data_IF_657077379804
#
_entry.id   IF_657077379804
#
_cell.length_a   1.000
_cell.length_b   1.000
_cell.length_c   1.000
_cell.angle_alpha   90.00
_cell.angle_beta   90.00
_cell.angle_gamma   90.00
#
_symmetry.space_group_name_H-M   'P 1'
#
loop_
_entity.id
_entity.type
_entity.pdbx_description
1 polymer ?
#
# COMPACT_ATOMS: atom_id res chain seq x y z
N UNK A 1 4.81 -13.50 -25.88
CA UNK A 1 5.02 -12.66 -25.29
C UNK A 1 5.69 -13.22 -24.15
N UNK A 2 6.86 -12.13 -23.34
CA UNK A 2 7.54 -12.59 -22.38
C UNK A 2 7.01 -11.41 -21.27
N UNK A 3 7.13 -12.33 -20.36
CA UNK A 3 6.68 -11.38 -19.02
C UNK A 3 8.62 -11.40 -18.43
N UNK A 4 8.28 -10.19 -17.98
CA UNK A 4 9.64 -9.25 -17.50
C UNK A 4 9.59 -9.14 -15.84
N UNK A 5 10.19 -10.11 -15.10
CA UNK A 5 10.11 -9.94 -14.08
C UNK A 5 10.81 -8.72 -13.28
N UNK A 6 10.45 -7.83 -12.85
CA UNK A 6 11.66 -6.40 -12.49
C UNK A 6 11.84 -7.21 -10.50
N UNK A 7 12.86 -6.73 -10.43
CA UNK A 7 13.43 -7.03 -9.12
C UNK A 7 13.98 -5.09 -8.11
N UNK A 8 13.01 -4.75 -8.82
CA UNK A 8 12.47 -3.50 -8.03
C UNK A 8 11.61 -2.34 -7.81
N UNK A 9 11.61 -1.78 -6.86
CA UNK A 9 10.58 -1.35 -6.82
C UNK A 9 10.36 0.56 -6.93
N UNK A 10 9.87 0.56 -8.30
CA UNK A 10 9.50 1.88 -8.82
C UNK A 10 8.20 2.10 -9.21
N UNK A 11 8.11 2.99 -8.17
CA UNK A 11 6.36 3.41 -8.25
C UNK A 11 6.05 4.64 -8.99
N UNK A 12 5.30 4.51 -10.23
CA UNK A 12 4.75 5.92 -10.70
C UNK A 12 3.41 6.68 -9.81
N UNK A 13 3.50 7.35 -10.05
CA UNK A 13 1.76 8.23 -9.90
C UNK A 13 1.37 9.30 -10.68
N UNK A 14 0.34 9.47 -10.85
CA UNK A 14 -0.94 10.28 -12.05
C UNK A 14 -0.50 11.34 -11.25
N UNK A 15 -0.01 12.54 -12.22
CA UNK A 15 0.17 13.90 -11.85
C UNK A 15 -0.59 14.79 -12.79
N UNK A 16 -1.48 15.39 -12.77
CA UNK A 16 -2.55 16.33 -13.61
C UNK A 16 -1.75 17.37 -13.77
N UNK A 17 -1.63 18.01 -15.02
CA UNK A 17 -1.04 18.79 -15.82
C UNK A 17 -1.50 20.03 -16.47
N UNK A 18 -1.93 21.20 -16.88
CA UNK A 18 -1.88 21.82 -17.87
C UNK A 18 -2.18 21.14 -19.25
N UNK A 19 -1.38 20.57 -19.71
CA UNK A 19 -0.70 19.69 -20.70
C UNK A 19 -1.46 18.07 -20.74
N UNK A 20 -2.08 18.16 -19.85
CA UNK A 20 -2.81 16.25 -19.32
C UNK A 20 -1.96 15.77 -18.73
N UNK A 21 -2.26 14.44 -18.22
CA UNK A 21 -1.55 13.59 -17.63
C UNK A 21 -0.70 12.78 -18.04
N UNK A 22 0.40 13.09 -16.51
CA UNK A 22 1.81 12.76 -17.03
C UNK A 22 1.90 11.73 -15.59
N UNK A 23 2.72 10.97 -15.69
CA UNK A 23 3.16 9.48 -14.69
C UNK A 23 4.65 9.36 -14.19
N UNK A 24 4.84 10.64 -13.29
CA UNK A 24 6.69 10.78 -12.84
C UNK A 24 6.56 9.23 -12.10
N UNK A 25 7.64 8.77 -11.86
CA UNK A 25 8.36 7.63 -11.13
C UNK A 25 9.41 7.44 -10.01
N UNK A 26 8.78 7.47 -8.84
CA UNK A 26 9.53 7.49 -7.63
C UNK A 26 10.33 6.07 -7.69
N UNK A 27 11.55 6.35 -7.98
CA UNK A 27 12.67 5.19 -7.66
C UNK A 27 13.00 3.95 -6.32
N UNK A 28 13.23 3.11 -6.42
CA UNK A 28 13.49 2.33 -5.55
C UNK A 28 12.81 2.48 -4.04
N UNK A 29 11.44 2.81 -4.26
CA UNK A 29 10.53 2.99 -3.11
C UNK A 29 10.14 2.85 -1.79
N UNK A 30 11.20 1.56 -2.01
CA UNK A 30 11.02 0.19 -1.05
C UNK A 30 12.46 0.35 0.18
N UNK A 31 13.38 1.40 -0.73
CA UNK A 31 14.50 2.35 -0.03
C UNK A 31 14.05 3.53 1.14
N UNK A 32 12.84 4.19 0.77
CA UNK A 32 12.91 5.29 0.85
C UNK A 32 11.92 5.42 2.33
N UNK A 33 12.23 6.27 2.81
CA UNK A 33 11.08 6.79 4.37
C UNK A 33 9.87 7.38 3.65
N UNK A 34 8.83 7.13 4.47
CA UNK A 34 7.71 7.97 4.01
C UNK A 34 7.80 9.72 3.86
N UNK A 35 8.59 9.88 4.92
CA UNK A 35 8.79 11.44 4.31
C UNK A 35 9.80 11.75 3.32
N UNK A 36 10.57 10.84 2.76
CA UNK A 36 11.25 10.85 1.59
C UNK A 36 10.60 10.73 0.39
N UNK A 37 9.71 9.89 -0.04
CA UNK A 37 8.97 9.28 -0.47
C UNK A 37 7.66 10.56 -0.91
N UNK A 38 7.39 11.57 0.28
CA UNK A 38 6.70 12.53 0.04
C UNK A 38 7.11 13.98 -0.43
N UNK A 39 8.30 14.16 -0.14
CA UNK A 39 9.02 15.28 -0.36
C UNK A 39 9.19 14.97 -1.92
N UNK A 40 9.76 14.00 -2.66
CA UNK A 40 10.12 13.42 -3.93
C UNK A 40 8.94 13.68 -4.96
N UNK A 41 7.79 12.94 -4.32
CA UNK A 41 6.36 12.80 -4.89
C UNK A 41 6.07 14.60 -5.33
N UNK A 42 6.47 15.22 -4.22
CA UNK A 42 5.85 16.69 -4.00
C UNK A 42 6.77 18.01 -4.99
N UNK A 43 8.07 17.20 -5.70
CA UNK A 43 9.20 18.09 -6.27
C UNK A 43 9.18 17.07 -7.73
N UNK A 44 8.20 16.19 -7.76
CA UNK A 44 8.18 15.47 -9.14
C UNK A 44 6.75 16.01 -9.90
N UNK A 45 5.67 16.26 -9.04
CA UNK A 45 4.56 16.75 -9.25
C UNK A 45 4.97 18.56 -9.39
N UNK A 46 5.97 18.96 -8.92
CA UNK A 46 6.14 20.46 -9.44
C UNK A 46 6.33 20.47 -10.84
N UNK A 47 7.93 20.00 -10.65
CA UNK A 47 8.20 19.76 -12.23
C UNK A 47 7.39 19.33 -13.22
N UNK A 48 6.34 18.37 -13.15
CA UNK A 48 5.44 17.50 -14.25
C UNK A 48 4.25 19.32 -14.62
N UNK A 49 3.88 19.34 -13.31
CA UNK A 49 3.58 21.18 -13.53
C UNK A 49 3.42 22.08 -14.31
N UNK A 50 4.78 22.06 -14.03
CA UNK A 50 6.27 23.30 -14.89
C UNK A 50 6.70 22.51 -16.43
N UNK A 51 6.11 21.56 -16.76
CA UNK A 51 6.33 20.94 -18.24
C UNK A 51 8.25 20.35 -17.89
N UNK A 52 8.64 20.54 -16.77
CA UNK A 52 9.80 20.25 -16.62
C UNK A 52 10.53 18.86 -16.13
N UNK A 53 9.62 17.61 -16.47
CA UNK A 53 9.97 16.33 -16.34
C UNK A 53 10.76 15.97 -17.27
N UNK A 54 11.63 14.89 -16.82
CA UNK A 54 12.60 14.54 -17.88
C UNK A 54 11.90 13.39 -18.60
N UNK A 55 12.43 12.96 -19.71
CA UNK A 55 12.05 11.40 -19.90
C UNK A 55 12.62 10.27 -19.08
N UNK A 56 13.44 10.62 -18.44
CA UNK A 56 13.93 9.64 -17.49
C UNK A 56 13.07 9.45 -15.92
N UNK A 57 12.47 10.41 -15.90
CA UNK A 57 11.90 10.62 -14.51
C UNK A 57 10.30 10.17 -14.91
N UNK A 58 10.25 9.73 -16.06
CA UNK A 58 8.50 8.95 -16.43
C UNK A 58 8.64 7.77 -16.93
N UNK A 59 10.05 6.82 -16.86
CA UNK A 59 10.33 5.62 -17.57
C UNK A 59 10.77 4.43 -16.42
N UNK A 60 10.56 3.89 -16.20
CA UNK A 60 11.04 2.19 -15.49
C UNK A 60 10.06 1.94 -14.38
N UNK A 61 8.94 2.55 -14.66
CA UNK A 61 7.97 2.10 -13.42
C UNK A 61 7.45 0.63 -13.28
N UNK A 62 7.30 -0.14 -12.51
CA UNK A 62 6.80 -1.31 -12.26
C UNK A 62 5.13 -1.39 -11.94
N UNK A 63 4.86 -0.31 -11.23
CA UNK A 63 2.83 -0.02 -10.77
C UNK A 63 2.69 1.08 -10.57
N UNK A 64 1.77 1.49 -11.29
CA UNK A 64 1.29 3.37 -10.79
C UNK A 64 -0.15 3.32 -9.60
N UNK A 65 0.04 4.86 -8.97
CA UNK A 65 -1.00 4.76 -8.10
C UNK A 65 -1.72 6.24 -9.00
N UNK A 66 -3.07 5.89 -9.09
CA UNK A 66 -3.81 7.22 -9.95
C UNK A 66 -4.59 7.95 -8.68
N UNK A 67 -4.82 8.89 -8.21
CA UNK A 67 -5.15 9.39 -7.12
C UNK A 67 -6.24 10.55 -7.97
N UNK A 68 -7.61 10.19 -7.45
CA UNK A 68 -8.83 11.46 -7.87
C UNK A 68 -9.30 11.68 -6.21
N UNK A 69 -8.86 11.43 -5.43
CA UNK A 69 -9.52 11.79 -4.13
C UNK A 69 -8.89 13.49 -4.04
N UNK A 70 -8.37 14.22 -4.58
CA UNK A 70 -8.42 15.59 -4.17
C UNK A 70 -9.79 16.34 -5.31
N UNK A 71 -10.37 15.86 -6.11
CA UNK A 71 -10.83 15.92 -7.38
C UNK A 71 -12.33 15.70 -6.94
N UNK A 72 -12.63 14.50 -6.22
CA UNK A 72 -13.42 13.66 -6.15
C UNK A 72 -14.47 12.17 -6.70
N UNK A 73 -15.05 11.94 -6.75
CA UNK A 73 -15.72 10.58 -6.46
C UNK A 73 -15.62 9.43 -5.97
N UNK A 74 -16.58 8.61 -5.94
CA UNK A 74 -16.85 7.45 -4.95
C UNK A 74 -15.70 6.27 -5.10
N UNK A 75 -15.74 6.16 -6.41
CA UNK A 75 -14.98 4.50 -7.64
C UNK A 75 -14.46 5.69 -8.60
N UNK A 76 -13.31 4.84 -9.32
CA UNK A 76 -13.27 4.83 -10.88
C UNK A 76 -12.35 3.56 -11.22
N UNK A 77 -12.45 3.29 -12.86
CA UNK A 77 -11.57 1.99 -13.16
C UNK A 77 -10.36 2.40 -13.87
N UNK A 78 -9.15 3.05 -13.26
CA UNK A 78 -8.24 3.01 -13.80
C UNK A 78 -7.30 2.42 -14.62
N UNK A 79 -6.89 3.38 -15.87
CA UNK A 79 -6.44 2.35 -17.06
C UNK A 79 -4.78 1.97 -16.71
N UNK A 80 -4.70 0.90 -17.40
CA UNK A 80 -3.17 0.51 -16.96
C UNK A 80 -2.45 1.20 -17.78
N UNK A 81 -1.12 1.70 -17.15
CA UNK A 81 0.62 2.68 -17.72
C UNK A 81 1.09 1.68 -18.53
N UNK A 82 1.06 1.31 -19.64
CA UNK A 82 1.88 0.05 -19.99
C UNK A 82 3.49 0.67 -20.07
N UNK A 83 4.47 -0.52 -20.29
CA UNK A 83 4.28 -1.95 -20.21
C UNK A 83 3.73 -2.31 -18.35
N UNK A 84 3.29 -1.73 -17.58
CA UNK A 84 3.36 -2.18 -16.58
C UNK A 84 2.04 -3.07 -16.39
N UNK A 85 1.50 -4.03 -15.74
CA UNK A 85 0.45 -4.94 -15.56
C UNK A 85 -0.80 -5.03 -14.42
N UNK A 86 -0.48 -3.68 -13.72
CA UNK A 86 -1.12 -3.26 -12.80
C UNK A 86 -1.45 -1.78 -12.49
N UNK A 87 -2.41 -1.14 -12.18
CA UNK A 87 -2.39 0.30 -11.41
C UNK A 87 -3.24 0.16 -10.35
N UNK A 88 -3.22 1.00 -9.46
CA UNK A 88 -4.08 1.54 -7.87
C UNK A 88 -4.53 2.64 -8.09
N UNK A 89 -6.16 3.02 -8.28
CA UNK A 89 -6.84 3.57 -8.46
C UNK A 89 -7.55 4.51 -6.72
N UNK A 90 -6.93 5.20 -6.23
CA UNK A 90 -7.60 5.72 -5.11
C UNK A 90 -8.72 6.62 -5.42
N UNK A 91 -9.56 6.56 -4.67
CA UNK A 91 -10.95 7.82 -4.84
C UNK A 91 -10.83 8.64 -3.19
N UNK A 92 -11.48 9.57 -3.12
CA UNK A 92 -11.92 10.77 -2.22
C UNK A 92 -12.07 9.46 -0.63
N UNK A 93 -11.68 9.85 -0.05
CA UNK A 93 -12.14 9.19 1.68
C UNK A 93 -13.38 9.47 2.19
N UNK A 94 -13.97 9.15 2.26
CA UNK A 94 -15.01 9.85 2.89
C UNK A 94 -15.94 8.97 4.31
N UNK A 95 -16.62 9.55 5.59
CA UNK A 95 -17.28 9.14 6.37
C UNK A 95 -18.49 7.96 5.87
N UNK A 96 -18.66 6.46 6.46
CA UNK A 96 -19.33 5.85 5.74
C UNK A 96 -19.91 4.85 7.14
N UNK A 97 -21.35 4.59 7.43
CA UNK A 97 -21.87 3.73 8.61
C UNK A 97 -21.41 2.16 8.24
N UNK A 98 -20.29 1.65 8.66
CA UNK A 98 -20.31 0.44 8.93
C UNK A 98 -20.43 -0.48 10.32
N UNK A 99 -21.46 -1.43 10.08
CA UNK A 99 -21.96 -2.59 11.47
C UNK A 99 -20.51 -3.01 11.83
N UNK A 100 -20.12 -2.67 13.54
CA UNK A 100 -18.77 -3.20 14.18
C UNK A 100 -19.62 -4.41 15.01
N UNK A 101 -20.72 -5.07 14.28
CA UNK A 101 -21.15 -6.06 15.39
C UNK A 101 -22.44 -5.70 16.60
N UNK A 102 -22.57 -4.50 16.49
CA UNK A 102 -23.87 -3.91 17.36
C UNK A 102 -24.51 -2.96 17.13
N UNK A 103 -23.58 -2.19 16.35
CA UNK A 103 -24.52 -0.88 16.06
C UNK A 103 -23.42 -0.36 14.79
N UNK A 104 -24.33 0.24 13.96
CA UNK A 104 -23.68 1.31 12.89
C UNK A 104 -22.60 2.12 13.29
N UNK A 105 -21.28 2.10 12.82
CA UNK A 105 -20.77 3.03 13.61
C UNK A 105 -19.99 4.30 12.24
N UNK A 106 -19.71 5.19 12.21
CA UNK A 106 -19.01 6.00 10.94
C UNK A 106 -17.28 5.93 11.33
N UNK A 107 -17.11 5.27 10.42
CA UNK A 107 -16.02 4.78 10.08
C UNK A 107 -15.35 6.02 8.42
N UNK A 108 -13.92 5.74 8.43
CA UNK A 108 -12.76 6.89 7.20
C UNK A 108 -12.76 6.12 6.07
N UNK A 109 -14.02 5.60 5.19
CA UNK A 109 -13.51 4.71 4.24
C UNK A 109 -12.67 5.10 2.92
N UNK A 110 -11.71 4.59 2.59
CA UNK A 110 -10.77 4.70 1.46
C UNK A 110 -11.11 3.74 0.12
N UNK A 111 -11.55 4.20 -0.52
CA UNK A 111 -12.25 3.49 -1.63
C UNK A 111 -10.92 2.95 -2.32
N UNK A 112 -11.05 1.93 -2.83
CA UNK A 112 -9.61 1.64 -3.58
C UNK A 112 -10.00 0.48 -4.71
N UNK A 113 -9.39 0.76 -6.08
CA UNK A 113 -10.08 0.18 -7.44
C UNK A 113 -8.56 -0.53 -8.04
N UNK A 114 -8.49 -1.54 -7.83
CA UNK A 114 -7.12 -2.38 -8.75
C UNK A 114 -7.71 -3.01 -10.30
N UNK A 115 -7.08 -2.31 -11.16
CA UNK A 115 -7.21 -2.61 -12.34
C UNK A 115 -5.95 -3.35 -12.89
N UNK A 116 -5.59 -4.43 -13.46
CA UNK A 116 -4.79 -5.32 -13.62
C UNK A 116 -4.59 -6.09 -14.81
N UNK A 117 -3.52 -6.76 -15.78
CA UNK A 117 -3.28 -7.03 -17.05
C UNK A 117 -3.75 -9.14 -16.88
N UNK A 118 -5.30 -9.90 -17.10
CA UNK A 118 -5.30 -10.66 -16.87
C UNK A 118 -5.12 -11.77 -17.12
N UNK A 119 -3.81 -11.63 -18.14
CA UNK A 119 -2.80 -12.30 -18.69
C UNK A 119 -1.69 -13.13 -17.81
N UNK A 120 -1.51 -11.76 -16.81
CA UNK A 120 -0.70 -12.13 -16.08
C UNK A 120 -0.90 -12.28 -14.05
N UNK A 121 -1.94 -11.57 -14.23
CA UNK A 121 -2.60 -11.77 -12.54
C UNK A 121 -3.92 -11.85 -13.05
N UNK A 122 -4.12 -12.98 -12.13
CA UNK A 122 -5.60 -13.60 -11.86
C UNK A 122 -6.79 -12.99 -10.94
N UNK A 123 -7.92 -13.37 -10.83
CA UNK A 123 -9.08 -12.95 -10.16
C UNK A 123 -8.75 -12.70 -8.55
N UNK A 124 -7.98 -13.84 -8.05
CA UNK A 124 -7.06 -14.45 -6.10
C UNK A 124 -6.20 -13.64 -6.13
N UNK A 125 -5.35 -13.66 -6.69
CA UNK A 125 -3.79 -13.05 -7.01
C UNK A 125 -4.67 -11.22 -6.31
N UNK A 126 -5.34 -10.68 -7.80
CA UNK A 126 -5.52 -9.38 -7.57
C UNK A 126 -6.06 -9.39 -6.38
N UNK A 127 -7.14 -9.57 -5.74
CA UNK A 127 -8.42 -9.92 -4.59
C UNK A 127 -7.26 -10.02 -3.42
N UNK A 128 -6.43 -11.02 -3.09
CA UNK A 128 -5.41 -11.15 -2.01
C UNK A 128 -4.13 -9.84 -1.90
N UNK A 129 -4.06 -9.61 -3.19
CA UNK A 129 -3.20 -7.69 -2.80
C UNK A 129 -4.10 -6.82 -2.29
N UNK A 130 -5.00 -6.41 -2.83
CA UNK A 130 -5.85 -5.65 -2.51
C UNK A 130 -6.33 -5.32 -1.31
N UNK A 131 -6.89 -6.84 -0.67
CA UNK A 131 -7.28 -6.97 1.25
C UNK A 131 -5.70 -7.16 1.80
N UNK A 132 -4.71 -7.54 1.52
CA UNK A 132 -3.42 -7.00 2.08
C UNK A 132 -3.37 -5.74 2.22
N UNK A 133 -3.12 -5.15 1.17
CA UNK A 133 -3.23 -3.46 1.30
C UNK A 133 -3.84 -2.47 2.32
N UNK A 134 -5.36 -3.26 2.04
CA UNK A 134 -6.50 -2.23 3.13
C UNK A 134 -5.92 -3.15 4.16
N UNK A 135 -5.38 -3.93 4.58
CA UNK A 135 -5.19 -4.53 6.42
C UNK A 135 -4.15 -3.77 6.78
N UNK A 136 -2.67 -3.79 5.81
CA UNK A 136 -1.70 -2.89 6.20
C UNK A 136 -1.92 -1.37 6.19
N UNK A 137 -2.78 -0.55 5.38
CA UNK A 137 -3.02 0.37 5.51
C UNK A 137 -3.96 1.03 6.88
N UNK A 138 -4.83 0.10 7.34
CA UNK A 138 -5.60 -0.32 8.94
C UNK A 138 -4.76 -0.15 9.76
N UNK A 139 -3.60 -0.99 9.55
CA UNK A 139 -2.85 -1.20 10.89
C UNK A 139 -1.86 0.29 10.96
N UNK A 140 -1.53 1.01 9.90
CA UNK A 140 -0.61 2.22 9.81
C UNK A 140 -0.95 3.03 10.97
N UNK A 141 -2.22 3.39 11.61
CA UNK A 141 -2.62 4.18 12.19
C UNK A 141 -1.93 4.18 13.54
N UNK A 142 -1.35 3.32 14.26
CA UNK A 142 -0.84 2.89 15.35
C UNK A 142 1.08 3.40 14.90
N UNK A 143 1.75 3.01 13.98
CA UNK A 143 3.18 3.66 13.93
C UNK A 143 3.33 4.89 13.11
N UNK A 144 2.00 5.37 12.84
CA UNK A 144 2.03 6.86 12.34
C UNK A 144 1.87 8.03 13.71
N UNK A 145 1.08 7.38 14.75
CA UNK A 145 0.75 8.34 15.68
C UNK A 145 2.10 8.07 16.83
N UNK A 146 3.32 7.30 16.58
CA UNK A 146 3.90 7.01 17.22
C UNK A 146 3.94 5.83 19.06
N UNK A 147 2.44 5.44 18.54
CA UNK A 147 2.16 4.66 19.88
C UNK A 147 2.85 2.78 19.58
N UNK A 148 3.18 2.59 18.10
CA UNK A 148 3.36 1.12 17.54
C UNK A 148 4.68 0.97 18.43
N UNK A 149 5.49 1.67 19.26
CA UNK A 149 7.17 1.68 19.47
C UNK A 149 7.25 0.81 20.91
N UNK A 150 5.96 0.33 21.62
CA UNK A 150 5.61 0.12 23.10
C UNK A 150 4.79 -0.88 23.37
N UNK A 151 5.28 -1.97 22.57
CA UNK A 151 4.67 -3.37 22.80
C UNK A 151 5.03 -4.65 22.60
N UNK A 152 6.29 -4.90 22.60
CA UNK A 152 6.83 -6.27 21.83
C UNK A 152 7.60 -6.83 22.93
N UNK A 153 7.08 -6.87 24.73
CA UNK A 153 7.41 -7.70 25.62
C UNK A 153 6.42 -9.29 25.48
N UNK A 154 7.39 -9.91 24.41
CA UNK A 154 6.90 -11.65 24.89
C UNK A 154 7.13 -12.00 26.12
N UNK A 155 5.40 -12.30 26.83
CA UNK A 155 5.73 -12.70 28.21
C UNK A 155 6.64 -14.27 28.09
N UNK A 156 7.34 -14.04 29.09
CA UNK A 156 8.66 -15.02 29.64
C UNK A 156 7.30 -16.23 29.77
N UNK A 157 8.13 -17.09 29.50
CA UNK A 157 7.06 -18.83 29.51
C UNK A 157 7.64 -18.99 30.94
N UNK A 158 6.78 -19.45 31.76
CA UNK A 158 6.71 -19.75 33.53
C UNK A 158 7.42 -21.44 32.87
N UNK A 159 9.03 -21.66 33.10
CA UNK A 159 9.22 -23.28 33.19
C UNK A 159 8.58 -23.65 34.53
N UNK A 160 7.62 -24.68 34.15
CA UNK A 160 7.46 -25.30 35.39
C UNK A 160 8.31 -26.62 35.64
N UNK A 161 8.61 -26.16 36.92
CA UNK A 161 9.66 -26.84 37.44
C UNK A 161 9.44 -28.22 38.08
N UNK A 162 10.14 -29.00 37.26
CA UNK A 162 9.93 -30.68 37.54
C UNK A 162 10.28 -31.29 38.82
N UNK A 163 8.97 -31.38 39.21
CA UNK A 163 9.48 -32.37 40.66
C UNK A 163 10.00 -33.49 41.26
N UNK A 164 11.25 -33.90 41.45
CA UNK A 164 11.58 -34.68 41.64
C UNK A 164 10.50 -36.22 42.02
N UNK A 165 11.11 -37.30 41.12
CA UNK A 165 10.62 -38.67 41.28
C UNK A 165 11.22 -39.05 42.88
N UNK A 166 10.32 -39.73 43.65
CA UNK A 166 9.94 -40.51 44.63
C UNK A 166 10.36 -42.03 44.54
N UNK A 167 11.39 -42.22 44.81
CA UNK A 167 12.23 -43.28 45.27
C UNK A 167 11.28 -44.33 45.87
N UNK A 168 11.37 -45.44 45.20
CA UNK A 168 10.14 -46.76 46.04
C UNK A 168 10.97 -47.53 46.80
N UNK A 169 11.22 -47.56 47.66
CA UNK A 169 11.63 -48.62 48.83
C UNK A 169 11.16 -49.83 48.57
N UNK A 170 11.47 -51.04 48.05
CA UNK A 170 10.75 -52.42 48.29
C UNK A 170 11.54 -53.07 49.67
N UNK A 171 11.08 -53.69 50.40
CA UNK A 171 10.82 -54.61 51.21
C UNK A 171 10.33 -55.36 50.65
#
# INVERSE_FOLDING_TARGET
ENLIVKHYYHIGFAADTPNGLVVPVIRDADKKTLLEIAREAGELAAKAREGKLAPAEMQGGCFTISSLGGIGGTAFTPIINAPEVAILGVSRADQKPKWDGKRFAPRLMLPLSLSYDHRVVDGAAGTRFIAHLGQVLAGMHGTLSGTAARGGKKPAGKRKARKPARKSKRR
#
